data_IF_268842881238
#
_entry.id   IF_268842881238
#
_cell.length_a   1.000
_cell.length_b   1.000
_cell.length_c   1.000
_cell.angle_alpha   90.00
_cell.angle_beta   90.00
_cell.angle_gamma   90.00
#
_symmetry.space_group_name_H-M   'P 1'
#
loop_
_entity.id
_entity.type
_entity.pdbx_description
1 polymer ?
#
# COMPACT_ATOMS: atom_id res chain seq x y z
N UNK A 1 2.48 -10.26 -26.39
CA UNK A 1 2.98 -10.74 -24.92
C UNK A 1 2.14 -10.30 -23.84
N UNK A 2 0.68 -10.91 -22.76
CA UNK A 2 0.29 -10.34 -22.22
C UNK A 2 1.35 -9.09 -21.42
N UNK A 3 -0.26 -7.93 -20.75
CA UNK A 3 0.70 -6.90 -20.45
C UNK A 3 0.84 -7.65 -19.07
N UNK A 4 2.38 -6.77 -17.90
CA UNK A 4 2.26 -7.15 -16.88
C UNK A 4 1.49 -6.45 -15.92
N UNK A 5 1.35 -5.86 -16.20
CA UNK A 5 0.70 -4.27 -15.15
C UNK A 5 -1.03 -4.11 -15.80
N UNK A 6 -1.50 -3.37 -14.90
CA UNK A 6 -3.53 -2.53 -15.45
C UNK A 6 -2.93 -1.80 -16.64
N UNK A 7 -3.72 -2.05 -17.78
CA UNK A 7 -4.01 -1.13 -18.71
C UNK A 7 -4.66 0.16 -18.51
N UNK A 8 -4.16 1.31 -18.63
CA UNK A 8 -4.83 2.67 -18.12
C UNK A 8 -5.87 2.71 -18.62
N UNK A 9 -6.43 2.32 -20.22
CA UNK A 9 -7.39 2.32 -20.97
C UNK A 9 -8.68 1.35 -20.47
N UNK A 10 -8.41 0.60 -19.98
CA UNK A 10 -9.14 0.01 -19.07
C UNK A 10 -9.66 -0.07 -17.58
N UNK A 11 -9.20 0.77 -17.07
CA UNK A 11 -8.99 1.32 -15.75
C UNK A 11 -10.52 2.19 -15.95
N UNK A 12 -11.36 1.59 -14.71
CA UNK A 12 -13.08 2.61 -14.71
C UNK A 12 -12.65 3.99 -14.14
N UNK A 13 -13.60 5.03 -14.53
CA UNK A 13 -13.55 6.58 -13.72
C UNK A 13 -14.88 6.91 -13.31
N UNK A 14 -14.49 7.45 -12.40
CA UNK A 14 -15.58 8.40 -11.52
C UNK A 14 -14.89 10.04 -11.11
N UNK A 15 -16.05 10.59 -11.23
CA UNK A 15 -15.57 12.56 -10.62
C UNK A 15 -15.08 12.35 -9.63
N UNK A 16 -15.98 11.52 -8.15
CA UNK A 16 -15.34 11.81 -6.92
C UNK A 16 -14.17 10.01 -6.69
N UNK A 17 -13.73 9.61 -7.73
CA UNK A 17 -12.11 8.78 -7.49
C UNK A 17 -10.94 8.99 -7.80
N UNK A 18 -10.30 9.21 -7.47
CA UNK A 18 -8.67 9.51 -7.79
C UNK A 18 -8.30 8.59 -8.98
N UNK A 19 -7.85 9.60 -9.83
CA UNK A 19 -7.61 8.85 -11.47
C UNK A 19 -5.90 8.40 -11.16
N UNK A 20 -5.66 7.38 -11.89
CA UNK A 20 -4.19 7.10 -11.63
C UNK A 20 -3.46 8.44 -12.44
N UNK A 21 -2.85 9.04 -11.52
CA UNK A 21 -1.23 9.82 -11.39
C UNK A 21 -0.15 9.36 -11.56
N UNK A 22 1.08 9.77 -11.52
CA UNK A 22 2.20 10.08 -10.95
C UNK A 22 2.82 9.24 -10.13
N UNK A 23 2.25 9.19 -8.77
CA UNK A 23 2.31 8.59 -7.89
C UNK A 23 1.72 6.96 -7.80
N UNK A 24 1.02 6.71 -8.36
CA UNK A 24 0.36 5.26 -8.89
C UNK A 24 0.75 4.81 -10.15
N UNK A 25 1.57 5.35 -10.76
CA UNK A 25 2.64 4.85 -11.95
C UNK A 25 3.94 4.62 -11.08
N UNK A 26 4.23 5.70 -9.78
CA UNK A 26 5.59 5.42 -9.60
C UNK A 26 5.21 4.16 -8.20
N UNK A 27 4.40 3.91 -7.79
CA UNK A 27 4.19 2.33 -6.93
C UNK A 27 4.08 1.18 -7.68
N UNK A 28 3.40 1.52 -8.64
CA UNK A 28 3.57 0.17 -10.15
C UNK A 28 4.60 -0.04 -10.25
N UNK A 29 5.61 0.87 -10.65
CA UNK A 29 7.02 1.16 -11.23
C UNK A 29 8.41 0.47 -9.90
N UNK A 30 7.56 0.41 -8.81
CA UNK A 30 8.34 -0.12 -7.62
C UNK A 30 7.70 -1.12 -7.25
N UNK A 31 6.69 -1.72 -7.70
CA UNK A 31 6.32 -3.33 -7.85
C UNK A 31 7.04 -3.60 -9.05
N UNK A 32 7.42 -3.37 -10.08
CA UNK A 32 7.54 -4.16 -11.11
C UNK A 32 9.02 -3.75 -11.18
N UNK A 33 10.01 -3.02 -10.45
CA UNK A 33 11.25 -3.21 -9.98
C UNK A 33 11.46 -4.06 -8.97
N UNK A 34 10.98 -4.35 -8.19
CA UNK A 34 10.92 -5.75 -6.86
C UNK A 34 10.44 -7.00 -7.67
N UNK A 35 9.69 -6.90 -8.40
CA UNK A 35 9.20 -8.60 -9.36
C UNK A 35 9.57 -9.53 -8.99
N UNK A 36 11.03 -9.54 -9.45
CA UNK A 36 11.78 -10.83 -8.97
C UNK A 36 12.11 -11.14 -7.63
N UNK A 37 11.87 -10.18 -6.37
CA UNK A 37 12.43 -10.30 -5.25
C UNK A 37 10.48 -10.79 -4.90
N UNK A 38 9.67 -10.28 -5.16
CA UNK A 38 7.92 -10.42 -5.02
C UNK A 38 7.69 -11.71 -5.68
N UNK A 39 8.03 -12.48 -6.82
CA UNK A 39 8.06 -13.80 -7.24
C UNK A 39 8.66 -14.84 -6.32
N UNK A 40 9.65 -14.63 -5.74
CA UNK A 40 10.20 -15.91 -5.07
C UNK A 40 10.01 -15.50 -3.42
N UNK A 41 9.18 -14.54 -3.09
CA UNK A 41 8.40 -14.18 -1.61
C UNK A 41 6.92 -15.02 -1.75
N UNK A 42 6.71 -15.55 -2.83
CA UNK A 42 5.45 -16.29 -2.99
C UNK A 42 4.18 -15.80 -1.76
N UNK A 43 4.03 -14.58 -1.79
CA UNK A 43 2.66 -13.81 -1.13
C UNK A 43 1.69 -14.67 -1.38
N UNK A 44 0.49 -15.04 -0.24
CA UNK A 44 -0.51 -15.91 -0.60
C UNK A 44 -1.89 -15.11 -0.34
N UNK A 45 -1.59 -14.27 0.36
CA UNK A 45 -2.40 -13.18 0.76
C UNK A 45 -1.67 -11.09 0.53
N UNK A 46 -2.44 -10.88 -0.18
CA UNK A 46 -1.79 -9.53 -1.07
C UNK A 46 -3.17 -8.15 -0.51
N UNK A 47 -2.94 -7.13 0.14
CA UNK A 47 -4.19 -6.30 0.06
C UNK A 47 -3.56 -4.64 -0.01
N UNK A 48 -4.43 -4.17 -0.71
CA UNK A 48 -4.33 -3.01 -0.61
C UNK A 48 -5.02 -1.59 0.41
N UNK A 49 -4.25 -0.12 0.67
CA UNK A 49 -5.21 0.37 1.83
C UNK A 49 -5.46 1.93 0.81
N UNK A 50 -6.74 1.88 0.60
CA UNK A 50 -7.23 3.35 -0.22
C UNK A 50 -6.70 2.72 -1.34
N UNK A 51 -7.85 1.81 -1.98
CA UNK A 51 -7.46 1.36 -3.67
C UNK A 51 -7.89 2.48 -4.98
N UNK A 52 -8.80 3.46 -4.62
CA UNK A 52 -9.12 4.69 -5.43
C UNK A 52 -9.72 3.76 -6.69
N UNK A 53 -8.88 4.05 -8.03
CA UNK A 53 -9.25 3.41 -9.24
C UNK A 53 -8.84 1.98 -9.86
N UNK A 54 -7.91 1.55 -8.28
CA UNK A 54 -8.15 0.15 -8.69
C UNK A 54 -6.83 -0.22 -9.30
N UNK A 55 -6.26 0.67 -9.58
CA UNK A 55 -5.02 0.23 -10.94
C UNK A 55 -3.99 -0.09 -9.98
N UNK A 56 -3.70 0.11 -8.69
CA UNK A 56 -2.49 -0.31 -8.29
C UNK A 56 -2.72 -2.12 -7.71
N UNK A 57 -3.83 -2.43 -7.27
CA UNK A 57 -4.22 -3.97 -6.79
C UNK A 57 -4.29 -4.53 -8.10
N UNK A 58 -5.06 -4.22 -8.99
CA UNK A 58 -4.75 -4.97 -10.17
C UNK A 58 -3.65 -5.05 -11.41
N UNK A 59 -2.56 -4.06 -11.30
CA UNK A 59 -1.40 -4.48 -11.74
C UNK A 59 -0.50 -5.46 -10.75
N UNK A 60 -0.61 -5.51 -9.53
CA UNK A 60 0.04 -6.72 -8.14
C UNK A 60 -0.75 -8.17 -8.52
N UNK A 61 -2.08 -8.05 -8.74
CA UNK A 61 -2.74 -9.64 -9.32
C UNK A 61 -2.01 -9.65 -10.75
N UNK A 62 -2.06 -9.18 -11.97
CA UNK A 62 -1.48 -9.20 -12.61
C UNK A 62 -0.19 -9.71 -13.01
N UNK A 63 0.71 -8.88 -11.97
CA UNK A 63 2.51 -9.49 -11.79
C UNK A 63 2.68 -10.60 -11.12
N UNK A 64 1.65 -11.07 -10.28
CA UNK A 64 1.94 -11.75 -9.16
C UNK A 64 0.85 -13.27 -10.09
N UNK A 65 0.61 -12.83 -11.37
CA UNK A 65 -0.28 -14.27 -11.81
C UNK A 65 0.34 -15.44 -11.72
N UNK A 66 0.45 -16.18 -11.05
CA UNK A 66 0.71 -17.48 -11.32
C UNK A 66 0.32 -18.35 -12.93
N UNK A 67 1.22 -19.14 -13.34
CA UNK A 67 0.60 -20.44 -14.85
C UNK A 67 0.20 -21.62 -13.55
N UNK A 68 -1.07 -22.23 -14.05
CA UNK A 68 -1.39 -23.29 -13.87
C UNK A 68 -1.16 -24.43 -12.29
N UNK A 69 -2.23 -24.44 -11.64
CA UNK A 69 -1.85 -25.14 -10.63
C UNK A 69 -0.89 -24.64 -9.62
N UNK A 70 -0.73 -23.32 -9.75
CA UNK A 70 0.22 -23.11 -8.03
C UNK A 70 -1.22 -22.95 -7.62
N UNK A 71 -0.47 -22.17 -5.71
CA UNK A 71 -1.62 -21.58 -4.74
C UNK A 71 -2.13 -20.28 -5.17
N UNK A 72 -3.32 -20.06 -5.40
CA UNK A 72 -3.71 -18.91 -5.67
C UNK A 72 -3.47 -17.77 -4.66
N UNK A 73 -3.40 -16.62 -4.76
CA UNK A 73 -2.93 -15.42 -4.12
C UNK A 73 -4.56 -14.60 -4.28
N UNK A 74 -4.76 -14.54 -2.58
CA UNK A 74 -5.91 -13.98 -2.33
C UNK A 74 -5.62 -12.31 -2.48
N UNK A 75 -6.82 -11.59 -3.18
CA UNK A 75 -6.00 -10.26 -3.07
C UNK A 75 -7.14 -9.34 -2.18
N UNK A 76 -7.10 -8.48 -1.63
CA UNK A 76 -8.17 -7.44 -0.51
C UNK A 76 -7.66 -6.06 -1.43
N UNK A 77 -8.77 -4.92 -1.13
CA UNK A 77 -8.71 -4.29 -1.47
C UNK A 77 -9.46 -2.91 -0.55
N UNK A 78 -9.52 -2.02 -0.27
CA UNK A 78 -10.06 -1.20 1.23
C UNK A 78 -10.26 0.13 0.77
N UNK A 79 -11.26 0.92 0.88
CA UNK A 79 -11.13 2.38 0.26
C UNK A 79 -12.26 3.18 1.40
N UNK A 80 -12.32 4.18 1.97
CA UNK A 80 -13.03 4.73 2.87
C UNK A 80 -14.45 5.21 1.47
N UNK A 81 -14.25 5.28 0.15
CA UNK A 81 -14.91 5.89 -0.43
C UNK A 81 -15.65 4.85 -1.41
N UNK A 82 -17.21 4.85 -1.36
CA UNK A 82 -18.12 3.92 -1.98
C UNK A 82 -17.78 3.30 -3.12
N UNK A 83 -17.81 4.93 -4.03
CA UNK A 83 -17.38 5.05 -5.56
C UNK A 83 -16.02 4.19 -6.09
N UNK A 84 -14.95 4.51 -5.24
CA UNK A 84 -13.82 3.63 -5.39
C UNK A 84 -13.99 2.40 -5.05
N UNK A 85 -14.56 1.81 -4.10
CA UNK A 85 -14.99 0.20 -4.33
C UNK A 85 -15.86 -0.11 -5.45
N UNK A 86 -16.44 0.21 -6.15
CA UNK A 86 -17.06 0.25 -7.35
C UNK A 86 -16.34 0.56 -8.24
N UNK A 87 -15.45 1.29 -8.70
CA UNK A 87 -14.59 1.87 -9.44
C UNK A 87 -13.20 0.22 -9.93
N UNK A 88 -12.86 0.42 -8.65
CA UNK A 88 -11.95 -1.05 -8.36
C UNK A 88 -12.59 -2.30 -8.97
N UNK A 89 -13.57 -2.33 -8.74
CA UNK A 89 -14.34 -3.84 -8.95
C UNK A 89 -14.44 -3.76 -10.32
N UNK A 90 -14.76 -2.59 -11.05
CA UNK A 90 -15.26 -2.58 -12.72
C UNK A 90 -13.77 -2.61 -13.47
N UNK A 91 -12.64 -1.99 -12.98
CA UNK A 91 -11.35 -2.34 -13.39
C UNK A 91 -11.19 -3.45 -13.47
N UNK A 92 -10.64 -4.28 -12.54
CA UNK A 92 -10.53 -5.59 -11.78
C UNK A 92 -11.30 -6.71 -13.32
N UNK A 93 -12.75 -6.52 -13.06
CA UNK A 93 -13.44 -6.79 -13.72
C UNK A 93 -12.84 -7.02 -15.39
N UNK A 94 -12.67 -5.86 -15.78
CA UNK A 94 -12.07 -5.29 -17.24
C UNK A 94 -10.97 -6.21 -17.31
N UNK A 95 -10.07 -6.87 -16.42
CA UNK A 95 -8.39 -7.13 -16.52
C UNK A 95 -8.26 -8.23 -15.93
N UNK A 96 -9.91 -9.35 -15.87
CA UNK A 96 -9.78 -10.16 -15.97
C UNK A 96 -9.36 -11.47 -14.28
N UNK A 97 -9.26 -9.98 -13.28
CA UNK A 97 -8.27 -10.46 -12.19
C UNK A 97 -9.40 -10.48 -10.50
N UNK A 98 -9.37 -10.91 -10.34
CA UNK A 98 -10.47 -10.81 -8.88
C UNK A 98 -9.80 -10.48 -7.52
N UNK A 99 -10.32 -9.72 -6.49
CA UNK A 99 -9.75 -9.34 -5.18
C UNK A 99 -11.21 -8.80 -4.80
N UNK A 100 -11.34 -9.07 -3.38
CA UNK A 100 -12.49 -8.47 -2.60
C UNK A 100 -11.91 -7.37 -2.01
N UNK A 101 -12.98 -6.42 -2.63
CA UNK A 101 -13.28 -4.94 -2.84
C UNK A 101 -14.18 -4.47 -1.05
N UNK A 102 -13.71 -3.64 0.12
CA UNK A 102 -14.62 -3.43 0.66
C UNK A 102 -14.17 -1.32 1.14
N UNK A 103 -15.61 -1.18 1.59
CA UNK A 103 -16.19 -0.02 1.56
C UNK A 103 -15.58 -0.06 3.77
N UNK A 104 -13.94 0.52 3.54
CA UNK A 104 -13.77 0.15 5.00
C UNK A 104 -12.49 1.52 5.28
N UNK A 105 -12.38 1.91 6.96
CA UNK A 105 -11.49 2.69 6.79
C UNK A 105 -10.63 2.44 7.40
N UNK A 106 -9.33 2.16 6.60
CA UNK A 106 -8.20 1.56 6.64
C UNK A 106 -8.14 0.03 6.68
N UNK A 107 -9.09 -0.27 8.23
CA UNK A 107 -9.08 -1.73 7.73
C UNK A 107 -9.88 -2.59 9.54
N UNK A 108 -10.71 -1.36 9.91
CA UNK A 108 -11.12 -1.08 11.36
C UNK A 108 -12.83 -1.64 10.95
N UNK A 109 -13.20 -1.94 10.33
CA UNK A 109 -14.42 -2.95 10.51
C UNK A 109 -14.08 -3.95 10.70
N UNK A 110 -13.37 -4.60 11.69
CA UNK A 110 -12.63 -6.17 11.80
C UNK A 110 -11.90 -6.82 10.95
N UNK A 111 -11.71 -6.34 9.72
CA UNK A 111 -10.65 -6.91 9.09
C UNK A 111 -9.28 -6.99 10.12
N UNK A 112 -9.06 -5.88 10.78
CA UNK A 112 -8.05 -6.29 11.59
C UNK A 112 -7.92 -7.22 12.20
N UNK A 113 -8.67 -8.07 12.85
CA UNK A 113 -9.07 -9.05 13.69
C UNK A 113 -8.90 -10.14 12.91
N UNK A 114 -9.61 -9.95 11.61
CA UNK A 114 -9.56 -11.54 10.92
C UNK A 114 -8.19 -11.58 10.23
N UNK A 115 -7.40 -10.80 9.75
CA UNK A 115 -6.08 -10.37 8.91
C UNK A 115 -5.27 -10.08 9.98
N UNK A 116 -4.85 -10.17 10.92
CA UNK A 116 -4.25 -9.87 11.87
C UNK A 116 -3.01 -11.27 11.72
N UNK A 117 -1.55 -10.36 11.41
CA UNK A 117 -0.27 -11.49 10.77
C UNK A 117 -0.49 -12.10 9.38
N UNK A 118 -1.93 -11.88 8.38
CA UNK A 118 -1.71 -12.47 7.86
C UNK A 118 -1.17 -11.83 5.94
N UNK A 119 -1.04 -10.90 6.30
CA UNK A 119 -0.82 -10.20 4.93
C UNK A 119 0.63 -9.94 4.56
N UNK A 120 0.63 -11.01 3.52
CA UNK A 120 2.51 -11.18 3.15
C UNK A 120 2.40 -9.80 1.73
N UNK A 121 1.76 -8.73 1.52
CA UNK A 121 2.47 -7.59 0.53
C UNK A 121 1.03 -6.77 0.46
N UNK A 122 1.28 -5.54 1.62
CA UNK A 122 0.33 -4.98 1.39
C UNK A 122 1.21 -3.43 0.69
N UNK A 123 0.24 -2.62 0.01
CA UNK A 123 0.18 -1.41 -0.93
C UNK A 123 -0.39 -0.41 -0.70
N UNK A 124 -0.10 0.59 -0.25
CA UNK A 124 -0.63 2.62 0.19
C UNK A 124 0.12 3.23 -0.50
N UNK A 125 -0.86 3.98 -0.90
CA UNK A 125 -1.01 5.00 -1.64
C UNK A 125 -1.89 5.99 -0.45
N UNK A 126 -1.17 6.19 -0.19
CA UNK A 126 -2.06 7.13 1.20
C UNK A 126 -2.35 8.91 0.41
N UNK A 127 -3.49 8.97 1.48
CA UNK A 127 -3.39 10.79 1.44
C UNK A 127 -2.22 11.26 2.32
N UNK A 128 -1.05 11.90 0.79
CA UNK A 128 0.09 12.36 1.68
C UNK A 128 0.28 13.92 1.11
N UNK A 129 -0.66 14.54 0.88
CA UNK A 129 -0.35 15.86 0.40
C UNK A 129 -0.14 16.23 1.96
N UNK A 130 0.53 18.14 2.36
CA UNK A 130 0.54 18.32 3.39
C UNK A 130 -0.78 19.75 3.11
N UNK A 131 -2.04 19.52 4.02
CA UNK A 131 -3.05 20.05 4.01
C UNK A 131 -3.48 20.48 5.30
N UNK A 132 -4.47 21.66 5.53
CA UNK A 132 -4.56 21.98 7.11
C UNK A 132 -5.78 20.67 7.49
N UNK A 133 -5.69 20.93 8.90
CA UNK A 133 -6.32 19.35 9.26
C UNK A 133 -7.98 19.19 9.51
N UNK A 134 -8.75 20.26 9.23
CA UNK A 134 -9.89 20.13 8.49
C UNK A 134 -10.55 19.62 7.13
N UNK A 135 -9.54 19.88 6.87
CA UNK A 135 -9.49 18.98 5.09
C UNK A 135 -9.43 17.37 5.58
N UNK A 136 -9.05 16.73 6.10
CA UNK A 136 -8.49 15.75 6.28
C UNK A 136 -9.99 14.88 6.73
N UNK A 137 -10.11 13.60 5.70
CA UNK A 137 -11.66 13.03 5.70
C UNK A 137 -12.87 13.59 5.45
N UNK A 138 -12.88 15.16 5.18
CA UNK A 138 -13.89 15.88 4.19
C UNK A 138 -14.66 14.64 2.93
N UNK A 139 -15.65 14.88 3.11
CA UNK A 139 -16.23 14.51 2.02
C UNK A 139 -15.34 14.66 0.38
N UNK A 140 -15.83 13.70 -0.60
CA UNK A 140 -15.17 13.92 -1.75
C UNK A 140 -13.57 14.08 -1.69
N UNK A 141 -13.67 13.85 -3.23
CA UNK A 141 -12.40 13.37 -3.82
C UNK A 141 -11.15 14.24 -3.23
N UNK A 142 -11.45 15.37 -2.42
CA UNK A 142 -10.20 15.67 -1.77
C UNK A 142 -9.35 15.01 -0.56
N UNK A 143 -10.10 13.73 -0.28
CA UNK A 143 -9.95 13.06 0.53
C UNK A 143 -8.91 11.81 -0.15
N UNK A 144 -8.55 12.16 -1.19
CA UNK A 144 -7.56 11.55 -2.00
C UNK A 144 -6.22 11.59 -2.03
N UNK A 145 -6.22 13.00 -1.60
CA UNK A 145 -4.91 13.46 -1.51
C UNK A 145 -4.31 14.27 0.07
N UNK A 146 -5.49 15.18 0.81
CA UNK A 146 -5.79 15.51 2.17
C UNK A 146 -5.19 14.80 3.00
N UNK A 147 -3.43 14.87 3.50
CA UNK A 147 -2.57 14.25 4.53
C UNK A 147 -2.65 15.21 5.86
N UNK A 148 -3.55 16.08 5.93
CA UNK A 148 -3.47 17.18 7.42
C UNK A 148 -1.35 18.09 7.81
N UNK A 149 -1.39 17.51 8.55
CA UNK A 149 0.10 18.33 9.12
C UNK A 149 1.12 17.52 9.08
N UNK A 150 1.86 18.05 7.85
CA UNK A 150 3.26 16.93 7.12
C UNK A 150 2.59 16.54 6.15
N UNK A 151 1.31 16.46 5.50
CA UNK A 151 0.28 15.18 5.35
C UNK A 151 0.74 13.70 5.67
N UNK A 152 1.03 13.55 6.60
CA UNK A 152 1.02 12.65 7.96
C UNK A 152 0.28 11.68 8.52
N UNK A 153 -1.04 12.93 8.87
CA UNK A 153 -2.28 12.16 9.76
C UNK A 153 -2.85 10.82 9.28
N UNK A 154 -3.07 10.52 8.03
CA UNK A 154 -3.69 9.03 7.65
C UNK A 154 -2.05 8.89 7.79
N UNK A 155 -1.29 8.30 7.36
CA UNK A 155 0.19 7.90 7.45
C UNK A 155 0.11 7.23 8.62
N UNK A 156 0.30 8.27 9.77
CA UNK A 156 0.72 7.54 11.00
C UNK A 156 -0.49 7.19 11.56
N UNK A 157 -1.87 6.85 11.22
CA UNK A 157 -2.99 6.38 11.09
C UNK A 157 -2.70 4.51 10.54
N UNK A 158 -2.53 4.47 9.09
CA UNK A 158 -1.91 3.45 8.31
C UNK A 158 -1.11 2.32 9.09
N UNK A 159 0.17 3.35 9.93
CA UNK A 159 1.38 2.31 9.87
C UNK A 159 1.11 1.15 11.08
N UNK A 160 0.18 1.65 12.47
CA UNK A 160 0.16 0.62 13.29
C UNK A 160 -0.71 -0.38 13.26
N UNK A 161 -1.90 -0.29 12.31
CA UNK A 161 -2.76 -1.26 11.44
C UNK A 161 -1.89 -2.03 10.55
N UNK A 162 -0.91 -1.54 9.65
CA UNK A 162 -0.20 -2.57 9.19
C UNK A 162 0.84 -3.45 9.83
N UNK A 163 1.43 -2.98 10.94
CA UNK A 163 2.11 -3.92 11.69
C UNK A 163 1.67 -4.65 12.40
N UNK A 164 -0.35 -5.02 12.08
CA UNK A 164 -0.79 -5.76 12.97
C UNK A 164 -1.02 -6.30 11.73
N UNK A 165 -1.52 -6.39 10.65
CA UNK A 165 -1.92 -6.97 9.79
C UNK A 165 -1.10 -7.78 8.88
N UNK A 166 0.44 -7.17 9.02
CA UNK A 166 1.29 -7.87 8.12
C UNK A 166 1.65 -9.57 9.16
N UNK A 167 2.05 -10.06 8.15
CA UNK A 167 2.41 -11.52 8.40
C UNK A 167 4.05 -11.41 9.10
N UNK A 168 4.54 -12.57 9.53
CA UNK A 168 5.90 -12.80 9.73
C UNK A 168 6.99 -12.64 8.50
N UNK A 169 6.57 -12.70 7.33
CA UNK A 169 7.17 -12.47 6.20
C UNK A 169 6.64 -11.15 5.12
N UNK A 170 5.73 -10.41 6.01
CA UNK A 170 4.92 -9.52 5.10
C UNK A 170 5.89 -8.22 4.67
N UNK A 171 5.53 -7.60 3.61
CA UNK A 171 5.88 -6.44 3.11
C UNK A 171 4.90 -5.60 3.06
N UNK A 172 5.39 -3.83 3.41
CA UNK A 172 4.77 -2.91 2.89
C UNK A 172 5.14 -2.13 1.85
N UNK A 173 4.60 -1.84 0.87
CA UNK A 173 5.08 -0.81 -0.07
C UNK A 173 3.98 0.73 0.15
N UNK A 174 5.02 1.79 0.95
CA UNK A 174 4.27 2.75 0.68
C UNK A 174 4.89 3.89 -0.24
N UNK A 175 3.52 4.88 -0.71
CA UNK A 175 4.20 6.33 -1.28
C UNK A 175 4.34 7.12 -0.31
N UNK A 176 5.06 8.38 -0.50
CA UNK A 176 5.65 9.35 0.22
C UNK A 176 6.22 10.63 -0.27
N UNK A 177 5.89 11.34 0.06
CA UNK A 177 6.56 12.89 -0.53
C UNK A 177 8.07 12.96 0.76
N UNK A 178 8.42 14.00 0.32
CA UNK A 178 9.83 14.69 1.04
C UNK A 178 9.41 15.49 2.54
N UNK A 179 8.11 15.93 1.95
CA UNK A 179 7.56 16.61 2.82
C UNK A 179 7.12 15.91 4.39
N UNK A 180 6.50 14.44 3.65
CA UNK A 180 5.67 13.73 4.74
C UNK A 180 7.35 13.49 5.95
N UNK A 181 8.31 13.99 5.86
CA UNK A 181 9.85 13.00 6.87
C UNK A 181 9.50 11.87 6.16
N UNK A 182 10.26 11.07 4.93
CA UNK A 182 10.49 9.59 5.24
C UNK A 182 11.16 8.96 6.56
N UNK A 183 12.23 9.48 6.92
CA UNK A 183 12.77 9.33 7.56
C UNK A 183 12.30 8.98 9.08
N UNK A 184 11.36 9.96 9.72
CA UNK A 184 10.38 9.46 10.65
C UNK A 184 9.98 8.43 10.77
N UNK A 185 9.60 8.41 9.81
CA UNK A 185 8.23 7.17 9.15
C UNK A 185 9.29 5.67 8.67
N UNK A 186 10.17 5.66 8.39
CA UNK A 186 11.23 4.70 8.91
C UNK A 186 11.81 4.56 10.27
N UNK A 187 11.68 5.27 11.07
CA UNK A 187 12.20 5.82 12.72
C UNK A 187 11.37 4.54 13.02
N UNK A 188 10.18 4.92 12.78
CA UNK A 188 8.66 4.54 13.93
C UNK A 188 8.49 2.78 12.95
N UNK A 189 8.93 2.60 11.67
CA UNK A 189 8.71 1.16 11.25
C UNK A 189 9.68 0.19 12.12
N UNK A 190 11.29 1.30 12.41
CA UNK A 190 12.10 0.53 12.85
C UNK A 190 11.91 0.02 14.19
N UNK A 191 11.39 0.79 15.35
CA UNK A 191 11.08 0.49 16.29
C UNK A 191 10.08 -0.73 16.22
N UNK A 192 9.50 -0.88 15.38
CA UNK A 192 8.59 -1.84 15.14
C UNK A 192 9.39 -3.18 14.55
N UNK A 193 10.72 -3.21 14.53
CA UNK A 193 11.34 -4.67 13.84
C UNK A 193 11.34 -4.28 12.57
N UNK A 194 10.78 -3.54 11.73
CA UNK A 194 11.15 -3.40 10.14
C UNK A 194 12.15 -2.67 9.94
N UNK A 195 13.24 -3.39 8.80
CA UNK A 195 14.23 -2.83 7.83
C UNK A 195 13.39 -1.45 7.15
N UNK A 196 13.77 -0.70 6.01
CA UNK A 196 13.20 0.08 5.28
C UNK A 196 14.07 0.04 3.93
N UNK A 197 13.77 0.35 2.61
CA UNK A 197 14.42 0.80 1.65
C UNK A 197 13.06 1.38 0.71
N UNK A 198 14.05 2.60 0.07
CA UNK A 198 13.26 3.20 -0.96
C UNK A 198 13.72 2.61 -2.45
N UNK A 199 12.51 1.93 -3.06
CA UNK A 199 12.72 1.01 -4.28
C UNK A 199 12.87 2.25 -5.19
N UNK A 200 11.74 3.13 -5.43
CA UNK A 200 11.81 3.95 -6.48
C UNK A 200 11.84 5.23 -5.55
N UNK A 201 12.29 6.66 -6.63
CA UNK A 201 12.81 8.07 -6.18
C UNK A 201 11.91 8.26 -7.54
N UNK A 202 11.74 9.29 -7.94
CA UNK A 202 10.52 10.19 -8.89
C UNK A 202 11.18 12.17 -8.05
N UNK A 203 11.80 12.71 -8.77
CA UNK A 203 12.11 13.82 -7.99
C UNK A 203 11.81 15.31 -9.38
N UNK A 204 10.68 15.92 -9.26
CA UNK A 204 10.79 17.43 -10.11
C UNK A 204 11.14 18.59 -8.90
N UNK A 205 11.38 19.68 -9.43
CA UNK A 205 11.62 20.58 -9.00
C UNK A 205 11.02 20.95 -7.81
N UNK A 206 9.45 20.94 -7.67
CA UNK A 206 8.49 21.15 -6.37
C UNK A 206 8.39 19.89 -5.75
N UNK A 207 8.64 18.98 -5.96
CA UNK A 207 8.46 17.55 -5.32
C UNK A 207 9.70 16.51 -5.64
N UNK A 208 9.64 15.74 -4.24
CA UNK A 208 10.28 14.71 -4.14
C UNK A 208 9.41 13.08 -3.67
N UNK A 209 8.86 12.40 -4.60
CA UNK A 209 7.98 11.43 -4.33
C UNK A 209 9.18 10.03 -4.20
N UNK A 210 8.74 9.16 -3.04
CA UNK A 210 9.61 8.19 -2.47
C UNK A 210 8.45 7.00 -2.54
N UNK A 211 8.71 5.75 -3.55
CA UNK A 211 8.13 4.84 -2.56
C UNK A 211 8.99 4.15 -1.91
N UNK A 212 8.67 3.58 -0.54
CA UNK A 212 9.68 3.07 0.86
C UNK A 212 8.95 1.88 0.77
N UNK A 213 9.74 0.34 0.37
CA UNK A 213 9.44 -0.75 1.17
C UNK A 213 9.89 -1.26 2.39
N UNK A 214 9.00 -1.38 3.03
CA UNK A 214 9.34 -2.08 4.53
C UNK A 214 9.03 -3.75 4.52
N UNK A 215 9.98 -4.06 5.83
CA UNK A 215 10.25 -5.95 5.80
C UNK A 215 10.08 -6.08 7.09
N UNK A 216 10.07 -7.00 7.81
CA UNK A 216 10.45 -7.18 8.96
C UNK A 216 12.16 -8.12 9.06
N UNK A 217 12.66 -7.89 9.97
CA UNK A 217 14.37 -7.93 9.91
C UNK A 217 14.68 -8.31 11.19
N UNK A 218 14.57 -9.61 11.13
CA UNK A 218 14.83 -10.87 12.38
C UNK A 218 16.05 -10.34 13.02
N UNK A 219 16.88 -9.55 12.35
CA UNK A 219 18.41 -9.62 13.32
C UNK A 219 18.71 -8.06 13.94
N UNK A 220 17.03 -7.23 13.53
CA UNK A 220 16.15 -5.80 14.48
C UNK A 220 15.90 -6.14 15.78
N UNK A 221 15.40 -7.53 15.65
CA UNK A 221 14.50 -7.85 17.23
C UNK A 221 15.54 -8.34 18.12
N UNK A 222 16.60 -8.83 17.87
CA UNK A 222 17.36 -9.74 18.81
C UNK A 222 18.49 -8.52 19.65
N UNK A 223 18.35 -7.15 19.30
CA UNK A 223 18.75 -6.14 19.70
C UNK A 223 18.41 -5.56 21.32
N UNK A 224 17.04 -6.05 21.52
CA UNK A 224 16.51 -6.21 23.17
C UNK A 224 16.79 -6.75 23.86
N UNK A 225 16.83 -8.21 23.22
CA UNK A 225 16.48 -9.31 24.41
C UNK A 225 17.92 -9.00 25.54
N UNK A 226 18.71 -8.67 24.70
CA UNK A 226 20.50 -8.94 25.05
C UNK A 226 20.65 -7.87 26.04
N UNK A 227 19.50 -7.17 26.39
CA UNK A 227 20.14 -5.84 28.06
C UNK A 227 19.36 -6.45 29.05
N UNK A 228 18.87 -7.56 29.46
CA UNK A 228 18.59 -7.92 30.78
C UNK A 228 18.59 -9.19 31.08
N UNK A 229 20.02 -9.57 30.42
CA UNK A 229 20.38 -10.98 30.80
C UNK A 229 21.96 -10.65 31.42
N UNK A 230 22.39 -9.46 32.62
CA UNK A 230 23.47 -9.66 33.73
C UNK A 230 23.27 -8.55 34.29
N UNK A 231 23.17 -8.74 35.67
CA UNK A 231 23.07 -8.50 36.88
C UNK A 231 22.33 -9.60 38.06
#
# INVERSE_FOLDING_TARGET
MPSRIAQIRLVSGHPEVYEPCDDSFALVDALLADRKNLLEHQPVFCMEVGCGSGYVITSLAIMLKKEDNAASVSYFATDINPHAVRVTSETLKAHTVHAEVLCDNIASSGLETRLWGKVDVMVVNPPYVPTPEDEVGREGIASAWAGGENGRTVIDKILPVADKLLSKKGWLYMVTLAANNPSQICLFMKEKGYASRIIVRRSTEEESLHVIKFWRDPDLQVGEISTIGSL
#
